data_IF_401929544092
#
_entry.id   IF_401929544092
#
_cell.length_a   1.000
_cell.length_b   1.000
_cell.length_c   1.000
_cell.angle_alpha   90.00
_cell.angle_beta   90.00
_cell.angle_gamma   90.00
#
_symmetry.space_group_name_H-M   'P 1'
#
loop_
_entity.id
_entity.type
_entity.pdbx_description
1 polymer ?
#
# COMPACT_ATOMS: atom_id res chain seq x y z
N UNK A 1 -45.20 -42.24 25.85
CA UNK A 1 -44.63 -41.51 26.32
C UNK A 1 -43.59 -40.35 26.73
N UNK A 2 -42.54 -42.02 27.63
CA UNK A 2 -41.00 -41.49 27.90
C UNK A 2 -40.23 -41.16 26.64
N UNK A 3 -40.75 -41.93 25.44
CA UNK A 3 -39.88 -41.89 24.36
C UNK A 3 -40.02 -40.25 23.36
N UNK A 4 -41.44 -39.65 23.86
CA UNK A 4 -41.72 -38.31 23.17
C UNK A 4 -41.00 -37.53 23.92
N UNK A 5 -41.58 -37.38 25.40
CA UNK A 5 -40.35 -36.39 26.21
C UNK A 5 -39.24 -36.81 25.84
N UNK A 6 -38.54 -37.66 25.54
CA UNK A 6 -36.86 -37.89 25.44
C UNK A 6 -36.47 -37.10 23.96
N UNK A 7 -37.29 -37.47 22.98
CA UNK A 7 -37.28 -37.23 22.05
C UNK A 7 -37.00 -35.24 21.97
N UNK A 8 -38.12 -34.94 22.03
CA UNK A 8 -38.15 -33.47 22.59
C UNK A 8 -37.49 -33.11 22.97
N UNK A 9 -36.76 -33.21 24.38
CA UNK A 9 -35.57 -32.67 25.66
C UNK A 9 -34.76 -33.30 24.43
N UNK A 10 -34.43 -33.71 23.86
CA UNK A 10 -32.80 -33.86 22.69
C UNK A 10 -32.85 -32.59 21.72
N UNK A 11 -33.66 -32.57 21.18
CA UNK A 11 -34.06 -31.55 20.38
C UNK A 11 -34.21 -29.79 20.95
N UNK A 12 -34.82 -29.87 22.15
CA UNK A 12 -34.05 -28.55 22.22
C UNK A 12 -32.94 -28.64 22.81
N UNK A 13 -32.02 -29.48 23.54
CA UNK A 13 -30.70 -29.52 23.44
C UNK A 13 -30.01 -29.24 22.32
N UNK A 14 -30.60 -29.55 21.51
CA UNK A 14 -29.49 -29.53 19.79
C UNK A 14 -29.92 -28.04 19.92
N UNK A 15 -30.90 -27.53 20.00
CA UNK A 15 -31.10 -26.31 19.63
C UNK A 15 -30.61 -25.12 20.38
N UNK A 16 -30.38 -25.66 21.61
CA UNK A 16 -29.32 -24.47 22.79
C UNK A 16 -28.05 -24.64 22.06
N UNK A 17 -27.52 -25.74 22.10
CA UNK A 17 -26.14 -26.16 21.49
C UNK A 17 -25.90 -25.08 20.28
N UNK A 18 -26.57 -25.35 18.79
CA UNK A 18 -26.90 -24.44 18.00
C UNK A 18 -26.87 -22.61 18.24
N UNK A 19 -27.30 -22.67 18.91
CA UNK A 19 -27.40 -20.89 19.31
C UNK A 19 -26.02 -20.89 20.45
N UNK A 20 -25.75 -21.42 20.92
CA UNK A 20 -24.48 -21.16 21.84
C UNK A 20 -23.18 -20.72 20.58
N UNK A 21 -23.47 -21.71 19.77
CA UNK A 21 -22.16 -21.77 18.77
C UNK A 21 -22.39 -20.79 17.94
N UNK A 22 -23.71 -20.31 17.41
CA UNK A 22 -23.78 -18.96 16.84
C UNK A 22 -23.48 -17.82 17.47
N UNK A 23 -23.77 -17.91 18.75
CA UNK A 23 -23.47 -16.33 19.71
C UNK A 23 -22.28 -16.88 19.79
N UNK A 24 -20.95 -17.58 20.05
CA UNK A 24 -19.73 -18.00 20.28
C UNK A 24 -19.09 -17.23 18.74
N UNK A 25 -19.36 -17.62 17.55
CA UNK A 25 -19.21 -17.38 16.23
C UNK A 25 -19.25 -15.73 16.23
N UNK A 26 -20.14 -14.90 16.78
CA UNK A 26 -21.00 -13.95 16.86
C UNK A 26 -19.78 -12.57 17.04
N UNK A 27 -19.40 -13.51 18.89
CA UNK A 27 -18.94 -12.27 19.39
C UNK A 27 -17.28 -12.25 19.42
N UNK A 28 -16.63 -14.02 18.66
CA UNK A 28 -15.53 -13.63 17.93
C UNK A 28 -15.04 -13.39 16.64
N UNK A 29 -16.18 -12.97 15.48
CA UNK A 29 -16.06 -12.13 14.77
C UNK A 29 -16.25 -10.56 15.66
N UNK A 30 -16.77 -10.12 16.29
CA UNK A 30 -17.03 -8.63 17.05
C UNK A 30 -15.60 -8.45 17.72
N UNK A 31 -15.09 -9.65 18.47
CA UNK A 31 -13.66 -9.66 18.97
C UNK A 31 -12.47 -9.02 17.67
N UNK A 32 -12.96 -9.84 16.51
CA UNK A 32 -11.75 -9.52 15.38
C UNK A 32 -11.69 -8.07 15.10
N UNK A 33 -13.30 -7.28 14.95
CA UNK A 33 -13.55 -6.34 14.57
C UNK A 33 -13.25 -5.00 15.80
N UNK A 34 -13.37 -5.08 16.78
CA UNK A 34 -12.69 -4.18 17.85
C UNK A 34 -11.38 -4.58 17.45
N UNK A 35 -10.76 -5.69 17.71
CA UNK A 35 -8.97 -5.58 17.96
C UNK A 35 -8.32 -4.96 16.68
N UNK A 36 -9.02 -5.35 15.23
CA UNK A 36 -8.72 -4.41 14.40
C UNK A 36 -8.98 -2.88 14.20
N UNK A 37 -10.34 -2.07 15.35
CA UNK A 37 -10.35 -0.88 15.34
C UNK A 37 -9.52 -0.66 16.38
N UNK A 38 -8.87 -0.92 17.43
CA UNK A 38 -8.20 -0.59 18.35
C UNK A 38 -6.63 -0.37 18.05
N UNK A 39 -6.42 -0.94 16.90
CA UNK A 39 -5.05 -1.17 16.00
C UNK A 39 -4.76 0.20 15.70
N UNK A 40 -6.17 0.12 14.38
CA UNK A 40 -6.27 1.39 13.72
C UNK A 40 -6.20 2.41 14.32
N UNK A 41 -7.33 3.05 15.14
CA UNK A 41 -7.23 3.91 16.33
C UNK A 41 -5.61 4.20 17.00
N UNK A 42 -4.79 3.18 17.52
CA UNK A 42 -3.64 3.27 17.90
C UNK A 42 -2.57 3.75 17.42
N UNK A 43 -2.91 3.22 15.65
CA UNK A 43 -1.53 3.99 15.02
C UNK A 43 -2.26 5.49 14.82
N UNK A 44 -3.42 5.40 14.41
CA UNK A 44 -3.59 7.26 14.07
C UNK A 44 -3.12 8.30 15.16
N UNK A 45 -3.56 7.75 16.87
CA UNK A 45 -2.78 8.38 17.77
C UNK A 45 -1.75 8.83 17.82
N UNK A 46 -0.93 7.86 17.55
CA UNK A 46 0.56 8.12 17.64
C UNK A 46 1.15 8.62 16.60
N UNK A 47 0.56 8.63 15.48
CA UNK A 47 0.69 9.61 13.97
C UNK A 47 0.54 11.12 14.56
N UNK A 48 -0.20 11.16 15.12
CA UNK A 48 -0.82 12.51 15.41
C UNK A 48 0.25 13.12 16.58
N UNK A 49 0.62 12.67 17.44
CA UNK A 49 1.41 12.78 18.60
C UNK A 49 2.90 12.86 17.62
N UNK A 50 3.00 12.17 17.07
CA UNK A 50 4.97 12.44 16.27
C UNK A 50 4.64 13.52 15.39
N UNK A 51 4.00 13.96 14.68
CA UNK A 51 3.30 15.39 13.86
C UNK A 51 3.47 16.28 14.40
N UNK A 52 2.64 16.46 15.91
CA UNK A 52 2.76 17.72 16.55
C UNK A 52 4.32 17.46 17.00
N UNK A 53 5.00 16.54 17.53
CA UNK A 53 6.32 16.69 18.17
C UNK A 53 7.18 17.15 17.16
N UNK A 54 7.41 16.74 15.95
CA UNK A 54 7.95 17.33 14.30
C UNK A 54 7.69 18.86 14.13
N UNK A 55 6.40 19.19 14.33
CA UNK A 55 5.98 21.03 14.28
C UNK A 55 6.65 21.73 15.22
N UNK A 56 6.79 21.08 16.68
CA UNK A 56 7.24 21.88 17.70
C UNK A 56 8.69 21.70 17.79
N UNK A 57 9.32 20.77 17.10
CA UNK A 57 11.07 21.08 16.75
C UNK A 57 11.35 21.55 15.64
N UNK A 58 10.24 21.67 14.60
CA UNK A 58 10.82 22.57 13.49
C UNK A 58 10.37 23.84 14.30
N UNK A 59 9.52 23.93 14.78
CA UNK A 59 8.83 25.78 14.93
C UNK A 59 10.24 26.29 16.12
N UNK A 60 10.70 25.21 17.11
CA UNK A 60 11.55 26.31 17.71
C UNK A 60 13.36 26.28 17.47
N UNK A 61 13.54 27.15 16.30
CA UNK A 61 15.00 26.83 15.46
C UNK A 61 16.43 27.05 16.48
N UNK A 62 16.25 27.36 17.33
CA UNK A 62 17.72 27.63 17.94
C UNK A 62 18.71 26.85 18.95
N UNK A 63 18.27 25.45 18.45
CA UNK A 63 19.07 24.31 18.78
C UNK A 63 19.41 23.47 17.46
N UNK A 64 18.85 23.75 16.76
CA UNK A 64 18.57 22.71 15.56
C UNK A 64 19.58 21.98 14.67
N UNK A 65 20.07 21.17 14.91
CA UNK A 65 21.05 21.02 13.49
C UNK A 65 20.48 20.78 12.25
N UNK A 66 20.86 21.33 11.33
CA UNK A 66 20.33 21.31 9.85
C UNK A 66 20.30 20.00 9.30
N UNK A 67 21.03 19.13 9.66
CA UNK A 67 20.64 17.18 9.12
C UNK A 67 19.44 17.36 9.44
N UNK A 68 18.88 17.12 10.73
CA UNK A 68 17.76 16.47 11.67
C UNK A 68 16.53 17.41 11.38
N UNK A 69 17.12 18.40 10.98
CA UNK A 69 15.91 19.74 10.42
C UNK A 69 15.18 19.59 8.80
N UNK A 70 16.25 19.18 7.39
CA UNK A 70 16.18 18.83 6.62
C UNK A 70 15.03 17.23 6.20
N UNK A 71 15.71 16.70 7.48
CA UNK A 71 15.15 15.50 7.80
C UNK A 71 13.50 15.12 8.21
N UNK A 72 13.38 15.99 9.14
CA UNK A 72 12.09 15.98 9.81
C UNK A 72 11.13 17.32 8.54
N UNK A 73 11.82 17.69 7.88
CA UNK A 73 11.06 18.68 6.49
C UNK A 73 10.32 17.53 5.69
N UNK A 74 11.47 16.87 5.08
CA UNK A 74 11.18 15.55 4.31
C UNK A 74 10.31 14.28 4.88
N UNK A 75 10.71 14.36 6.20
CA UNK A 75 9.26 13.36 6.36
C UNK A 75 7.68 13.79 6.59
N UNK A 76 7.51 15.17 7.37
CA UNK A 76 6.18 16.18 7.25
C UNK A 76 6.05 16.25 5.63
N UNK A 77 6.80 16.46 4.60
CA UNK A 77 6.48 16.57 3.40
C UNK A 77 6.25 15.44 2.67
N UNK A 78 6.43 14.25 2.96
CA UNK A 78 6.23 12.78 2.54
C UNK A 78 4.86 12.39 3.68
N UNK A 79 4.66 12.92 4.72
CA UNK A 79 3.52 12.64 4.88
C UNK A 79 2.29 13.51 4.36
N UNK A 80 2.17 14.75 4.37
CA UNK A 80 1.25 15.40 3.49
C UNK A 80 0.71 14.52 2.29
N UNK A 81 1.81 14.34 2.07
CA UNK A 81 1.94 13.98 0.11
C UNK A 81 1.17 12.57 0.18
N UNK A 82 1.49 11.78 1.29
CA UNK A 82 0.43 10.28 1.50
C UNK A 82 -1.04 10.93 2.22
N UNK A 83 -0.94 11.66 2.80
CA UNK A 83 -2.34 12.10 3.50
C UNK A 83 -3.55 12.16 2.44
N UNK A 84 -2.93 13.31 1.44
CA UNK A 84 -3.62 13.93 0.21
C UNK A 84 -3.96 12.55 -0.94
N UNK A 85 -2.75 12.23 -1.62
CA UNK A 85 -2.43 10.98 -2.43
C UNK A 85 -3.08 9.70 -2.04
N UNK A 86 -2.46 9.06 -1.06
CA UNK A 86 -2.54 7.70 -0.22
C UNK A 86 -1.36 6.66 -0.71
N UNK A 87 -0.61 7.68 -1.36
CA UNK A 87 0.81 6.78 -2.10
C UNK A 87 1.90 6.88 -1.30
N UNK A 88 2.37 6.34 -0.35
CA UNK A 88 3.45 6.00 0.48
C UNK A 88 4.95 6.13 -0.54
N UNK A 89 5.70 6.80 -1.09
CA UNK A 89 6.91 6.75 -1.66
C UNK A 89 8.02 7.28 -0.91
N UNK A 90 8.81 6.78 -1.66
CA UNK A 90 10.60 8.17 -1.57
C UNK A 90 10.52 9.41 -2.47
N UNK A 91 11.27 10.42 -2.07
CA UNK A 91 11.25 11.53 -2.76
C UNK A 91 11.65 11.36 -3.81
N UNK A 92 12.35 10.68 -4.85
CA UNK A 92 12.32 10.54 -6.15
C UNK A 92 11.31 10.49 -7.16
N UNK A 93 10.26 9.36 -6.23
CA UNK A 93 9.33 8.84 -6.63
C UNK A 93 8.18 10.08 -6.65
N UNK A 94 7.91 10.61 -5.63
CA UNK A 94 7.35 11.56 -5.46
C UNK A 94 7.28 12.87 -6.11
N UNK A 95 8.45 13.20 -6.44
CA UNK A 95 8.56 14.29 -6.99
C UNK A 95 8.29 14.23 -8.90
N UNK A 96 8.95 12.74 -9.14
CA UNK A 96 7.81 12.03 -10.43
C UNK A 96 6.61 12.43 -10.86
N UNK A 97 5.92 11.53 -9.61
CA UNK A 97 4.65 11.77 -9.40
C UNK A 97 4.11 12.96 -9.85
N UNK A 98 4.59 14.11 -9.24
CA UNK A 98 4.25 15.50 -8.76
C UNK A 98 3.96 15.83 -10.74
N UNK A 99 5.32 15.78 -10.81
CA UNK A 99 5.66 15.72 -12.01
C UNK A 99 4.78 15.18 -13.31
N UNK A 100 4.75 14.23 -13.50
CA UNK A 100 3.56 13.19 -13.82
C UNK A 100 2.03 14.09 -13.87
N UNK A 101 1.56 13.82 -12.97
CA UNK A 101 0.32 14.58 -12.91
C UNK A 101 0.29 16.20 -13.46
N UNK A 102 1.26 16.63 -13.00
CA UNK A 102 1.30 18.09 -13.41
C UNK A 102 0.33 18.31 -15.28
N UNK A 103 2.27 17.11 -15.92
CA UNK A 103 2.14 17.20 -17.22
C UNK A 103 1.08 16.38 -17.99
N UNK A 104 -0.09 15.56 -17.04
CA UNK A 104 -1.06 14.40 -18.15
C UNK A 104 -2.44 15.39 -17.56
N UNK A 105 -2.86 14.73 -18.91
CA UNK A 105 -4.45 15.55 -18.65
C UNK A 105 -5.49 15.58 -17.64
N UNK A 106 -6.20 16.13 -17.31
CA UNK A 106 -7.29 16.37 -16.22
C UNK A 106 -8.01 14.84 -15.64
N UNK A 107 -8.19 13.99 -17.01
CA UNK A 107 -8.65 12.62 -16.11
C UNK A 107 -7.67 11.69 -15.39
N UNK A 108 -5.97 12.10 -14.94
CA UNK A 108 -5.03 11.61 -14.26
C UNK A 108 -5.58 11.52 -13.22
N UNK A 109 -6.63 11.26 -12.24
CA UNK A 109 -6.76 11.52 -10.95
C UNK A 109 -5.28 10.86 -10.44
N UNK A 110 -5.21 11.54 -8.80
CA UNK A 110 -4.10 10.48 -7.85
C UNK A 110 -5.07 9.14 -7.53
N UNK A 111 -6.35 9.29 -7.55
CA UNK A 111 -6.85 8.14 -7.51
C UNK A 111 -6.48 7.00 -8.82
N UNK A 112 -5.93 6.86 -9.97
CA UNK A 112 -5.52 7.01 -10.73
C UNK A 112 -4.42 6.45 -10.83
N UNK A 113 -3.39 7.15 -10.64
CA UNK A 113 -1.58 7.28 -10.23
C UNK A 113 -1.45 6.36 -9.18
N UNK A 114 -2.15 6.20 -8.24
CA UNK A 114 -2.19 5.02 -7.01
C UNK A 114 -2.24 4.03 -7.57
N UNK A 115 -3.41 3.38 -8.23
CA UNK A 115 -3.27 2.38 -8.77
C UNK A 115 -2.19 1.55 -9.61
N UNK A 116 -1.20 2.58 -10.00
CA UNK A 116 -0.63 2.04 -11.28
C UNK A 116 1.03 1.94 -10.35
N UNK A 117 0.82 2.53 -9.03
CA UNK A 117 2.14 2.32 -8.43
C UNK A 117 2.98 1.09 -8.49
N UNK A 118 2.44 -0.19 -8.01
CA UNK A 118 3.04 -1.46 -8.12
C UNK A 118 3.91 -1.40 -9.52
N UNK A 119 3.41 -1.03 -10.63
CA UNK A 119 4.17 -1.01 -11.98
C UNK A 119 5.10 -0.45 -12.19
N UNK A 120 5.37 0.80 -11.44
CA UNK A 120 6.49 1.99 -11.43
C UNK A 120 7.44 1.50 -10.67
N UNK A 121 8.83 1.40 -11.88
CA UNK A 121 10.38 0.64 -11.66
C UNK A 121 11.34 1.83 -11.72
N UNK A 122 12.22 1.97 -10.75
CA UNK A 122 13.05 2.83 -11.21
C UNK A 122 14.12 2.08 -11.68
N UNK A 123 14.91 2.78 -12.97
CA UNK A 123 15.99 2.31 -13.31
C UNK A 123 17.63 3.29 -13.74
N UNK A 124 18.52 3.32 -12.85
CA UNK A 124 19.31 4.35 -13.39
C UNK A 124 18.76 5.60 -12.62
N UNK A 125 17.86 5.89 -11.72
CA UNK A 125 17.61 7.24 -11.66
C UNK A 125 16.00 7.66 -12.68
N UNK A 126 15.92 6.84 -13.34
CA UNK A 126 14.69 6.99 -14.19
C UNK A 126 13.61 5.90 -14.12
N UNK A 127 12.36 6.78 -13.98
CA UNK A 127 11.29 5.73 -13.65
C UNK A 127 10.56 5.42 -15.04
N UNK A 128 10.02 4.11 -14.78
CA UNK A 128 9.44 3.85 -16.09
C UNK A 128 8.15 2.38 -15.45
N UNK A 129 7.17 2.63 -16.31
CA UNK A 129 6.33 1.25 -16.31
C UNK A 129 6.58 0.18 -16.86
N UNK A 130 7.01 -0.87 -15.64
CA UNK A 130 6.85 -2.43 -16.52
C UNK A 130 5.99 -2.89 -15.96
N UNK A 131 4.91 -3.64 -17.38
CA UNK A 131 3.98 -4.29 -17.12
C UNK A 131 4.77 -5.78 -17.53
N UNK A 132 4.55 -6.69 -16.97
CA UNK A 132 5.02 -8.33 -17.79
C UNK A 132 4.29 -8.71 -18.43
N UNK A 133 4.60 -9.92 -19.08
CA UNK A 133 3.92 -10.92 -20.05
C UNK A 133 2.65 -11.54 -18.85
N UNK A 134 3.40 -11.75 -17.44
CA UNK A 134 2.72 -12.19 -16.69
C UNK A 134 1.02 -11.16 -16.22
N UNK A 135 1.25 -10.20 -16.41
CA UNK A 135 0.31 -9.32 -16.16
C UNK A 135 -0.81 -9.41 -17.41
N UNK A 136 -0.52 -9.20 -18.45
CA UNK A 136 -1.21 -9.19 -19.58
C UNK A 136 -2.10 -10.53 -19.56
N UNK A 137 -1.39 -11.74 -19.43
CA UNK A 137 -2.03 -12.80 -19.54
C UNK A 137 -2.52 -13.00 -17.94
N UNK A 138 -2.50 -12.34 -16.78
CA UNK A 138 -3.37 -12.38 -15.59
C UNK A 138 -4.35 -11.39 -15.78
N UNK A 139 -4.43 -10.52 -16.80
CA UNK A 139 -5.54 -9.40 -16.72
C UNK A 139 -6.58 -10.30 -18.30
N UNK A 140 -6.09 -10.99 -19.15
CA UNK A 140 -6.97 -11.63 -19.74
C UNK A 140 -7.62 -12.81 -18.87
N UNK A 141 -7.07 -13.48 -18.69
CA UNK A 141 -7.62 -14.19 -17.75
C UNK A 141 -8.52 -13.93 -16.56
N UNK A 142 -8.66 -12.73 -15.83
CA UNK A 142 -9.50 -12.35 -15.31
C UNK A 142 -10.83 -11.36 -16.17
N UNK A 143 -10.19 -10.91 -17.38
CA UNK A 143 -11.72 -10.42 -17.45
C UNK A 143 -12.53 -11.36 -18.67
N UNK A 144 -12.10 -12.60 -19.15
CA UNK A 144 -12.69 -13.65 -19.30
C UNK A 144 -13.28 -14.49 -18.09
N UNK A 145 -12.89 -14.41 -16.88
CA UNK A 145 -13.42 -14.80 -15.60
C UNK A 145 -14.87 -13.86 -15.39
N UNK A 146 -14.56 -12.80 -15.49
CA UNK A 146 -15.74 -11.56 -15.12
C UNK A 146 -16.59 -12.05 -16.49
N UNK A 147 -16.42 -11.86 -17.39
CA UNK A 147 -17.05 -12.18 -18.93
C UNK A 147 -18.18 -13.47 -18.19
N UNK A 148 -17.47 -14.51 -17.74
CA UNK A 148 -18.07 -16.06 -17.93
C UNK A 148 -19.73 -15.50 -17.02
N UNK A 149 -18.61 -15.08 -15.71
CA UNK A 149 -19.81 -14.51 -14.12
C UNK A 149 -21.46 -14.00 -14.89
N UNK A 150 -21.06 -12.92 -15.62
CA UNK A 150 -21.58 -12.00 -16.12
C UNK A 150 -22.69 -13.00 -17.41
N UNK A 151 -21.90 -13.69 -18.59
CA UNK A 151 -22.80 -14.40 -19.40
C UNK A 151 -23.65 -15.94 -18.38
N UNK A 152 -23.44 -16.37 -16.98
CA UNK A 152 -24.19 -17.24 -16.34
C UNK A 152 -25.23 -16.33 -15.68
N UNK A 153 -24.98 -15.23 -14.80
CA UNK A 153 -25.93 -14.32 -14.58
C UNK A 153 -27.29 -13.86 -15.88
N UNK A 154 -26.89 -14.31 -17.22
CA UNK A 154 -27.78 -13.53 -18.12
C UNK A 154 -28.54 -15.06 -18.38
N UNK A 155 -27.47 -16.14 -18.44
CA UNK A 155 -28.57 -17.44 -18.68
C UNK A 155 -29.33 -17.76 -17.96
N UNK A 156 -28.76 -17.76 -16.35
CA UNK A 156 -29.70 -17.83 -14.88
C UNK A 156 -30.98 -17.50 -15.46
N UNK A 157 -31.02 -15.55 -15.39
CA UNK A 157 -32.03 -14.85 -16.02
C UNK A 157 -32.77 -15.17 -16.78
N UNK A 158 -32.68 -15.61 -17.93
CA UNK A 158 -33.10 -16.18 -18.77
C UNK A 158 -33.99 -17.89 -18.61
N UNK A 159 -33.07 -18.70 -18.05
CA UNK A 159 -33.58 -20.29 -17.90
C UNK A 159 -35.06 -19.47 -16.57
N UNK A 160 -34.93 -18.99 -16.22
CA UNK A 160 -36.02 -18.53 -14.85
C UNK A 160 -36.91 -17.99 -15.67
N UNK A 161 -36.97 -16.76 -16.32
CA UNK A 161 -38.05 -16.08 -17.64
C UNK A 161 -38.81 -17.14 -18.12
N UNK A 162 -37.90 -18.49 -18.58
CA UNK A 162 -38.72 -19.00 -19.54
C UNK A 162 -38.77 -20.53 -18.50
N UNK A 163 -38.81 -20.83 -17.41
CA UNK A 163 -39.09 -21.30 -16.62
C UNK A 163 -40.36 -21.36 -16.44
N UNK A 164 -41.42 -22.43 -17.03
CA UNK A 164 -42.83 -22.60 -16.51
C UNK A 164 -43.54 -23.22 -15.30
N UNK A 165 -42.24 -23.43 -14.57
CA UNK A 165 -42.21 -24.05 -13.16
C UNK A 165 -42.75 -23.54 -11.96
N UNK A 166 -43.56 -23.62 -11.03
CA UNK A 166 -43.97 -22.82 -9.90
C UNK A 166 -42.93 -23.04 -8.85
N UNK A 167 -42.37 -21.86 -8.72
CA UNK A 167 -41.09 -21.81 -7.90
C UNK A 167 -41.76 -21.34 -6.23
N UNK A 168 -41.56 -22.36 -5.37
CA UNK A 168 -41.31 -22.23 -4.21
C UNK A 168 -40.53 -21.23 -3.63
N UNK A 169 -40.97 -20.38 -2.61
CA UNK A 169 -40.40 -18.95 -2.40
C UNK A 169 -39.19 -18.96 -1.88
N UNK A 170 -38.39 -20.08 -1.29
CA UNK A 170 -37.25 -20.70 -1.03
C UNK A 170 -36.26 -20.83 -2.38
N UNK A 171 -36.50 -21.36 -2.65
CA UNK A 171 -35.81 -21.82 -4.70
C UNK A 171 -35.76 -20.10 -5.19
N UNK A 172 -36.82 -19.66 -5.40
CA UNK A 172 -36.70 -18.16 -5.60
C UNK A 172 -35.48 -17.53 -5.29
N UNK A 173 -35.88 -17.28 -3.41
CA UNK A 173 -34.10 -16.73 -2.75
C UNK A 173 -32.88 -17.28 -3.20
N UNK A 174 -32.65 -18.76 -3.08
CA UNK A 174 -31.78 -18.88 -3.72
C UNK A 174 -31.18 -19.03 -5.07
N UNK A 175 -32.23 -18.81 -5.71
CA UNK A 175 -32.02 -17.89 -7.00
C UNK A 175 -31.17 -16.57 -7.47
N UNK A 176 -31.81 -15.94 -6.64
CA UNK A 176 -31.74 -14.31 -6.42
C UNK A 176 -30.05 -13.80 -5.63
N UNK A 177 -29.71 -14.91 -4.88
CA UNK A 177 -28.68 -15.20 -4.03
C UNK A 177 -27.40 -15.51 -4.88
N UNK A 178 -27.18 -16.61 -5.80
CA UNK A 178 -26.94 -17.04 -6.61
C UNK A 178 -26.65 -16.16 -8.02
N UNK A 179 -27.77 -15.53 -8.25
CA UNK A 179 -27.25 -14.11 -9.50
C UNK A 179 -26.65 -13.12 -8.87
N UNK A 180 -27.02 -12.66 -7.66
CA UNK A 180 -26.07 -11.95 -6.83
C UNK A 180 -24.77 -12.20 -6.96
N UNK A 181 -24.45 -13.72 -6.32
CA UNK A 181 -23.26 -13.87 -5.93
C UNK A 181 -22.25 -13.96 -7.89
N UNK A 182 -22.92 -14.48 -8.47
CA UNK A 182 -22.40 -14.18 -9.51
C UNK A 182 -21.50 -12.93 -10.24
N UNK A 183 -22.74 -12.04 -10.12
CA UNK A 183 -22.82 -10.51 -10.52
C UNK A 183 -21.63 -9.99 -9.23
N UNK A 184 -21.47 -10.26 -7.90
CA UNK A 184 -20.49 -9.68 -7.27
C UNK A 184 -19.01 -10.22 -7.73
N UNK A 185 -19.05 -11.12 -8.33
CA UNK A 185 -17.49 -11.97 -8.23
C UNK A 185 -17.39 -11.27 -9.43
N UNK A 186 -18.59 -11.59 -10.28
CA UNK A 186 -17.97 -10.60 -11.99
C UNK A 186 -17.12 -9.44 -11.78
N UNK A 187 -18.08 -8.46 -11.06
CA UNK A 187 -17.47 -7.22 -10.76
C UNK A 187 -16.10 -7.01 -10.29
N UNK A 188 -16.07 -8.05 -8.64
CA UNK A 188 -14.74 -8.03 -8.37
C UNK A 188 -13.59 -8.42 -9.36
N UNK A 189 -14.19 -9.79 -9.73
CA UNK A 189 -12.81 -9.88 -11.20
C UNK A 189 -11.98 -8.75 -12.06
N UNK A 190 -12.99 -8.28 -12.47
CA UNK A 190 -13.18 -6.58 -13.33
C UNK A 190 -12.32 -5.40 -12.45
N UNK A 191 -12.72 -5.65 -11.30
CA UNK A 191 -11.64 -4.62 -10.35
C UNK A 191 -10.13 -4.68 -10.40
N UNK A 192 -9.98 -6.69 -10.27
CA UNK A 192 -8.48 -6.77 -10.47
C UNK A 192 -7.80 -5.91 -11.61
N UNK A 193 -9.00 -6.27 -12.98
CA UNK A 193 -7.94 -5.14 -14.31
C UNK A 193 -7.56 -4.07 -14.39
N UNK A 194 -8.18 -3.18 -13.29
CA UNK A 194 -8.04 -1.96 -13.53
C UNK A 194 -6.58 -1.71 -13.14
N UNK A 195 -5.57 -2.06 -12.63
CA UNK A 195 -4.55 -1.68 -12.20
C UNK A 195 -3.73 -1.89 -13.50
N UNK A 196 -3.88 -2.48 -13.95
CA UNK A 196 -3.36 -3.28 -15.27
C UNK A 196 -3.33 -2.22 -16.71
N UNK A 197 -4.49 -2.02 -16.43
CA UNK A 197 -5.55 -1.05 -17.65
C UNK A 197 -4.81 0.02 -17.74
N UNK A 198 -5.00 0.83 -16.17
CA UNK A 198 -4.58 2.05 -15.95
C UNK A 198 -3.01 2.24 -16.10
N UNK A 199 -2.06 1.11 -16.04
CA UNK A 199 -0.67 0.88 -16.18
C UNK A 199 -0.43 1.49 -17.36
N UNK A 200 -0.79 0.60 -18.38
CA UNK A 200 -0.85 0.33 -20.07
C UNK A 200 -1.00 2.06 -20.60
N UNK A 201 -1.86 2.68 -19.79
CA UNK A 201 -2.77 4.41 -20.20
C UNK A 201 -1.82 4.54 -19.46
N UNK A 202 -0.93 4.94 -18.67
CA UNK A 202 0.30 6.00 -18.14
C UNK A 202 1.55 5.42 -19.23
N UNK A 203 1.56 4.30 -19.22
CA UNK A 203 2.98 4.10 -19.98
C UNK A 203 2.58 4.40 -21.35
N UNK A 204 1.42 4.40 -22.17
CA UNK A 204 1.35 5.54 -23.38
C UNK A 204 1.50 6.93 -23.53
N UNK A 205 1.07 7.77 -22.16
CA UNK A 205 0.95 8.97 -21.71
C UNK A 205 2.29 9.39 -21.34
N UNK A 206 3.88 8.71 -20.89
CA UNK A 206 4.58 8.67 -20.36
C UNK A 206 5.47 8.76 -22.30
N UNK A 207 5.15 7.86 -22.52
CA UNK A 207 6.12 7.69 -24.28
C UNK A 207 5.52 9.00 -24.50
N UNK A 208 4.44 9.40 -24.99
CA UNK A 208 4.06 10.86 -25.61
C UNK A 208 4.85 11.98 -24.71
N UNK A 209 4.76 12.49 -23.61
CA UNK A 209 5.80 12.88 -22.91
C UNK A 209 7.29 12.92 -23.18
N UNK A 210 7.64 11.86 -23.32
CA UNK A 210 8.96 11.83 -23.47
C UNK A 210 9.50 12.54 -24.83
N UNK A 211 8.51 11.97 -26.42
CA UNK A 211 8.76 12.66 -27.28
C UNK A 211 8.50 14.25 -27.29
N UNK A 212 7.74 14.64 -26.29
CA UNK A 212 7.31 15.96 -26.16
C UNK A 212 8.49 16.74 -25.95
N UNK A 213 9.04 16.34 -24.33
CA UNK A 213 10.25 16.67 -24.11
C UNK A 213 11.54 16.85 -25.67
N UNK A 214 11.41 15.78 -25.83
CA UNK A 214 12.77 15.78 -26.66
C UNK A 214 12.35 17.11 -28.15
N UNK A 215 11.01 17.14 -28.34
CA UNK A 215 10.99 17.72 -28.97
C UNK A 215 10.91 19.23 -28.55
N UNK A 216 10.94 19.53 -27.16
CA UNK A 216 11.36 20.93 -26.42
C UNK A 216 9.71 21.41 -26.15
N UNK A 217 9.32 20.79 -26.09
CA UNK A 217 7.67 21.32 -25.71
C UNK A 217 7.46 21.44 -24.53
N UNK A 218 7.78 20.72 -23.86
CA UNK A 218 7.51 20.30 -22.15
C UNK A 218 9.41 20.71 -21.34
N UNK A 219 9.52 20.90 -20.12
CA UNK A 219 10.73 20.60 -19.13
C UNK A 219 10.15 19.21 -18.72
N UNK A 220 11.28 18.51 -19.61
CA UNK A 220 11.69 17.47 -19.06
C UNK A 220 12.07 17.14 -17.03
N UNK A 221 11.15 16.02 -16.90
CA UNK A 221 12.03 15.45 -15.68
C UNK A 221 13.11 15.49 -15.47
N UNK A 222 14.16 16.68 -15.31
CA UNK A 222 15.54 16.46 -14.78
C UNK A 222 15.43 15.83 -13.62
N UNK A 223 16.03 14.76 -13.09
CA UNK A 223 16.71 14.44 -11.79
C UNK A 223 16.85 15.93 -10.23
N UNK A 224 16.45 16.32 -9.77
CA UNK A 224 16.94 18.02 -9.21
C UNK A 224 18.11 17.73 -8.82
N UNK A 225 19.41 18.63 -9.61
CA UNK A 225 20.43 18.64 -9.66
C UNK A 225 21.44 18.97 -8.41
N UNK A 226 20.56 19.19 -7.16
CA UNK A 226 20.79 18.57 -5.91
C UNK A 226 21.00 17.36 -5.41
N UNK A 227 20.65 16.59 -5.73
CA UNK A 227 21.44 15.22 -5.28
C UNK A 227 22.60 14.91 -5.82
N UNK A 228 23.46 15.27 -7.50
CA UNK A 228 24.42 14.94 -7.85
C UNK A 228 25.20 15.56 -7.51
N UNK A 229 25.17 16.99 -6.80
CA UNK A 229 26.38 17.66 -6.19
C UNK A 229 26.45 17.60 -4.97
N UNK A 230 25.16 17.79 -3.90
CA UNK A 230 25.66 17.14 -2.41
C UNK A 230 25.98 15.80 -2.38
N UNK A 231 25.71 14.43 -2.89
CA UNK A 231 26.90 13.41 -2.86
C UNK A 231 27.97 12.96 -3.17
N UNK A 232 28.43 13.98 -4.47
CA UNK A 232 29.75 14.33 -4.91
C UNK A 232 30.83 14.73 -4.06
N UNK A 233 30.13 15.95 -3.41
CA UNK A 233 30.52 16.78 -2.34
C UNK A 233 30.96 16.10 -0.67
N UNK A 234 29.90 14.94 -0.46
CA UNK A 234 30.67 14.20 0.89
C UNK A 234 31.14 12.97 0.40
N UNK A 235 31.23 12.52 -0.98
CA UNK A 235 32.23 11.17 -1.37
C UNK A 235 33.81 12.26 -0.97
N UNK A 236 33.90 13.26 -1.40
CA UNK A 236 35.16 14.06 -1.24
C UNK A 236 35.52 14.19 0.07
N UNK A 237 34.48 14.64 1.22
CA UNK A 237 34.93 14.88 2.33
C UNK A 237 35.02 13.61 3.30
N UNK A 238 34.69 12.32 3.00
CA UNK A 238 34.87 11.36 3.43
C UNK A 238 36.56 10.83 3.34
N UNK A 239 37.10 11.35 2.27
CA UNK A 239 38.75 10.65 2.44
C UNK A 239 39.86 11.55 2.89
N UNK A 240 39.49 12.58 3.86
CA UNK A 240 39.98 13.10 5.11
C UNK A 240 39.29 13.24 6.00
N UNK A 241 40.43 12.60 7.28
CA UNK A 241 40.01 12.67 8.31
C UNK A 241 39.73 11.18 9.07
N UNK A 242 40.16 10.42 9.20
CA UNK A 242 40.04 9.36 10.64
C UNK A 242 40.10 9.81 11.87
N UNK A 243 39.52 10.56 12.14
CA UNK A 243 39.10 10.77 14.06
C UNK A 243 37.65 10.51 13.99
N UNK A 244 37.31 8.96 14.31
CA UNK A 244 36.19 8.52 14.82
C UNK A 244 35.12 9.70 15.97
N UNK A 245 34.56 10.22 15.01
CA UNK A 245 33.74 11.29 15.85
C UNK A 245 32.36 10.42 16.44
N UNK A 246 32.35 9.13 16.73
CA UNK A 246 31.37 8.65 17.39
C UNK A 246 32.06 8.49 18.63
N UNK A 247 33.38 8.98 19.60
CA UNK A 247 33.95 8.95 20.71
C UNK A 247 33.53 10.39 21.61
N UNK A 248 32.78 11.17 20.78
CA UNK A 248 32.96 12.94 21.28
C UNK A 248 31.10 12.51 21.24
N UNK A 249 30.04 11.72 22.68
CA UNK A 249 28.95 12.02 23.03
C UNK A 249 28.98 12.88 24.13
N UNK A 250 28.26 13.96 23.55
CA UNK A 250 28.35 15.21 24.84
C UNK A 250 27.39 14.38 25.80
N UNK A 251 28.10 14.82 27.06
CA UNK A 251 27.65 14.25 28.72
C UNK A 251 26.20 14.06 28.41
N UNK A 252 25.41 14.98 27.59
CA UNK A 252 23.92 15.01 27.85
C UNK A 252 23.23 14.14 27.70
N UNK A 253 23.87 13.32 26.97
CA UNK A 253 23.36 12.00 25.76
C UNK A 253 23.57 10.84 27.05
N UNK A 254 24.48 10.99 27.63
CA UNK A 254 24.75 9.76 28.66
C UNK A 254 23.66 9.88 29.46
N UNK A 255 23.42 10.41 30.01
CA UNK A 255 22.17 10.15 31.02
C UNK A 255 20.72 10.06 30.36
N UNK A 256 20.17 10.21 28.91
CA UNK A 256 19.02 9.48 28.75
C UNK A 256 18.54 8.23 29.28
N UNK A 257 17.82 7.93 29.24
CA UNK A 257 17.62 6.20 29.73
C UNK A 257 16.76 5.80 28.12
N UNK A 258 16.86 6.17 27.33
CA UNK A 258 16.71 5.80 25.92
C UNK A 258 18.19 5.77 25.10
N UNK A 259 19.31 6.41 25.84
CA UNK A 259 20.64 6.28 25.20
C UNK A 259 20.98 4.44 24.91
N UNK A 260 20.70 3.84 25.87
CA UNK A 260 20.72 2.12 25.46
C UNK A 260 20.50 1.67 24.37
N UNK A 261 19.69 1.80 24.28
CA UNK A 261 18.66 1.39 22.93
C UNK A 261 18.79 2.42 22.03
N UNK A 262 19.69 3.73 21.74
CA UNK A 262 20.15 4.13 21.03
C UNK A 262 21.20 3.77 20.14
N UNK A 263 22.07 3.26 21.21
CA UNK A 263 23.46 2.59 20.79
C UNK A 263 23.24 0.97 20.63
N UNK A 264 22.15 0.55 20.98
CA UNK A 264 21.94 -1.59 20.57
C UNK A 264 21.56 -1.27 18.86
N UNK A 265 20.27 -0.40 18.45
CA UNK A 265 19.69 0.14 17.43
C UNK A 265 21.21 0.51 16.64
N UNK A 266 22.22 1.34 17.11
CA UNK A 266 23.18 1.63 16.03
C UNK A 266 24.34 0.52 15.68
N UNK A 267 24.07 -0.31 16.75
CA UNK A 267 24.86 -2.09 16.96
C UNK A 267 24.30 -2.70 15.63
N UNK A 268 22.98 -2.83 15.81
CA UNK A 268 22.30 -3.28 15.32
C UNK A 268 22.75 -2.90 13.41
N UNK A 269 21.81 -1.97 13.17
CA UNK A 269 22.62 -1.54 11.87
C UNK A 269 23.78 -1.34 11.39
N UNK A 270 25.10 -1.45 12.23
CA UNK A 270 26.24 -1.67 11.92
C UNK A 270 26.86 -2.83 11.27
N UNK A 271 25.64 -4.01 12.15
CA UNK A 271 26.16 -5.42 11.27
C UNK A 271 25.32 -5.75 10.58
N UNK A 272 24.09 -4.72 9.84
CA UNK A 272 23.34 -5.18 8.43
C UNK A 272 24.35 -4.54 7.34
N UNK A 273 25.06 -3.24 7.90
CA UNK A 273 25.86 -2.98 6.85
C UNK A 273 27.01 -3.55 6.25
N UNK A 274 27.53 -4.27 7.52
CA UNK A 274 28.69 -5.15 7.43
C UNK A 274 28.83 -6.07 6.46
N UNK A 275 27.23 -7.13 6.89
CA UNK A 275 26.80 -8.37 6.18
C UNK A 275 26.57 -8.06 4.69
N UNK A 276 25.77 -6.42 4.04
CA UNK A 276 25.90 -6.13 2.59
C UNK A 276 26.70 -5.79 2.15
N UNK A 277 28.18 -5.30 2.48
CA UNK A 277 29.49 -5.14 2.55
C UNK A 277 29.94 -6.93 1.73
N UNK A 278 30.13 -7.69 2.20
CA UNK A 278 29.99 -9.06 2.78
C UNK A 278 29.63 -9.30 1.74
N UNK A 279 28.24 -9.11 1.41
CA UNK A 279 27.57 -9.79 -0.07
C UNK A 279 27.77 -9.22 -0.77
N UNK A 280 28.35 -8.16 -0.86
CA UNK A 280 28.41 -7.33 -2.08
C UNK A 280 29.85 -7.67 -2.82
N UNK A 281 30.53 -8.25 -1.96
CA UNK A 281 32.10 -8.95 -2.56
C UNK A 281 32.05 -10.30 -2.93
N UNK A 282 30.72 -10.94 -2.34
CA UNK A 282 30.65 -12.15 -2.78
C UNK A 282 29.91 -12.14 -4.47
N UNK A 283 28.95 -11.38 -4.70
CA UNK A 283 28.30 -10.98 -5.84
C UNK A 283 29.73 -10.62 -6.68
N UNK A 284 30.15 -9.83 -6.49
CA UNK A 284 31.45 -9.50 -7.68
C UNK A 284 32.84 -10.75 -7.96
N UNK A 285 32.62 -11.61 -7.22
CA UNK A 285 33.99 -12.64 -7.56
C UNK A 285 33.28 -13.68 -8.20
#
# INVERSE_FOLDING_TARGET
MESEFTNNFIDKLSNIEKFFVSLLSVLSLLGIVINQYTNWFQSRFQKQQKEKAIDNYLNNSSYVDRKLESHLKELKTKEVFYQATKIDCKRNLRDYLIWLYENTPSNFSWQFIRSVKPYIKEKNGQFFIKSSNFDNIQNLFYLSLSFLNFLLVVLLIFAFWFSKIPLSGTITLVILITITWFFLTGFYFLTLTIPITRAKIIDKEIKKLNQAYIAGEIKGWQEPEVLTKSHKSELNRNKISSNNPLLDVPSILINNPLWDEVIENIAVYRNELDKNEEMKDEAES
#
